data_IF_189066237985
#
_entry.id   IF_189066237985
#
_cell.length_a   1.000
_cell.length_b   1.000
_cell.length_c   1.000
_cell.angle_alpha   90.00
_cell.angle_beta   90.00
_cell.angle_gamma   90.00
#
_symmetry.space_group_name_H-M   'P 1'
#
loop_
_entity.id
_entity.type
_entity.pdbx_description
1 polymer ?
#
# COMPACT_ATOMS: atom_id res chain seq x y z
N UNK A 1 4.99 -5.19 -35.48
CA UNK A 1 6.41 -5.06 -34.56
C UNK A 1 5.50 -5.64 -33.35
N UNK A 2 5.90 -7.01 -32.74
CA UNK A 2 5.61 -7.75 -31.39
C UNK A 2 6.07 -7.01 -30.76
N UNK A 3 5.96 -6.19 -29.67
CA UNK A 3 6.09 -5.62 -28.24
C UNK A 3 6.40 -6.76 -27.09
N UNK A 4 8.65 -7.33 -27.35
CA UNK A 4 8.22 -8.48 -26.62
C UNK A 4 8.16 -7.85 -25.43
N UNK A 5 7.30 -8.14 -24.33
CA UNK A 5 7.24 -7.53 -23.18
C UNK A 5 7.93 -8.19 -22.06
N UNK A 6 8.79 -7.61 -21.91
CA UNK A 6 10.16 -8.34 -20.69
C UNK A 6 9.36 -8.69 -19.63
N UNK A 7 9.56 -10.13 -19.25
CA UNK A 7 9.16 -10.24 -17.89
C UNK A 7 10.37 -10.15 -16.48
N UNK A 8 9.33 -8.98 -15.98
CA UNK A 8 9.91 -8.76 -14.69
C UNK A 8 10.44 -9.72 -13.56
N UNK A 9 10.79 -9.84 -13.15
CA UNK A 9 11.24 -11.06 -11.81
C UNK A 9 11.80 -10.37 -10.79
N UNK A 10 11.06 -10.47 -9.54
CA UNK A 10 11.77 -9.85 -8.29
C UNK A 10 12.07 -11.34 -7.25
N UNK A 11 13.35 -11.75 -7.15
CA UNK A 11 14.04 -12.31 -5.95
C UNK A 11 14.42 -11.54 -4.48
N UNK A 12 14.07 -11.92 -3.81
CA UNK A 12 14.23 -11.52 -2.32
C UNK A 12 16.05 -11.73 -2.05
N UNK A 13 16.29 -11.02 -1.83
CA UNK A 13 18.12 -10.84 -1.66
C UNK A 13 18.38 -11.62 -0.44
N UNK A 14 19.27 -12.71 -0.73
CA UNK A 14 19.36 -13.74 0.04
C UNK A 14 20.39 -14.00 1.29
N UNK A 15 19.70 -14.11 2.50
CA UNK A 15 19.94 -13.82 3.68
C UNK A 15 21.00 -14.88 3.94
N UNK A 16 22.06 -14.55 4.20
CA UNK A 16 23.23 -15.87 4.98
C UNK A 16 22.61 -16.81 5.78
N UNK A 17 21.43 -17.01 6.39
CA UNK A 17 20.59 -17.57 6.37
C UNK A 17 19.55 -18.67 5.90
N UNK A 18 19.24 -18.32 4.76
CA UNK A 18 18.22 -19.38 3.73
C UNK A 18 18.92 -20.40 2.97
N UNK A 19 18.82 -21.86 3.33
CA UNK A 19 19.38 -22.45 2.49
C UNK A 19 17.93 -23.02 1.77
N UNK A 20 16.99 -22.00 1.92
CA UNK A 20 15.60 -22.63 1.09
C UNK A 20 15.68 -21.70 -0.07
N UNK A 21 15.58 -22.06 -1.39
CA UNK A 21 15.78 -21.40 -2.93
C UNK A 21 14.79 -20.34 -2.10
N UNK A 22 15.10 -19.28 -2.54
CA UNK A 22 13.99 -18.34 -2.29
C UNK A 22 13.35 -18.38 -3.31
N UNK A 23 11.64 -18.16 -3.09
CA UNK A 23 10.32 -17.56 -4.02
C UNK A 23 11.04 -16.69 -5.13
N UNK A 24 11.05 -16.71 -6.48
CA UNK A 24 10.65 -15.91 -7.44
C UNK A 24 9.24 -15.17 -7.78
N UNK A 25 9.25 -14.01 -7.65
CA UNK A 25 8.03 -13.58 -7.96
C UNK A 25 7.93 -13.62 -9.12
N UNK A 26 7.20 -13.14 -10.23
CA UNK A 26 7.22 -13.20 -11.03
C UNK A 26 5.95 -11.98 -11.26
N UNK A 27 6.10 -10.82 -11.39
CA UNK A 27 5.35 -9.95 -11.34
C UNK A 27 3.69 -9.86 -12.20
N UNK A 28 3.69 -10.31 -13.17
CA UNK A 28 2.61 -10.62 -14.49
C UNK A 28 1.97 -11.85 -13.63
N UNK A 29 2.42 -12.39 -13.01
CA UNK A 29 1.89 -13.95 -12.55
C UNK A 29 1.09 -13.07 -11.27
N UNK A 30 1.93 -12.67 -10.60
CA UNK A 30 0.79 -12.02 -9.01
C UNK A 30 0.70 -10.99 -8.83
N UNK A 31 0.31 -10.20 -10.31
CA UNK A 31 -0.81 -9.07 -10.47
C UNK A 31 -2.28 -9.73 -10.73
N UNK A 32 -1.93 -11.12 -11.98
CA UNK A 32 -3.47 -11.73 -12.52
C UNK A 32 -3.59 -12.46 -11.10
N UNK A 33 -2.95 -13.10 -10.21
CA UNK A 33 -3.66 -13.84 -9.13
C UNK A 33 -4.90 -12.78 -7.94
N UNK A 34 -4.83 -11.70 -7.67
CA UNK A 34 -4.84 -10.91 -6.62
C UNK A 34 -6.22 -10.14 -7.47
N UNK A 35 -6.07 -10.36 -8.57
CA UNK A 35 -7.30 -9.30 -9.58
C UNK A 35 -7.29 -8.02 -9.65
N UNK A 36 -7.73 -7.16 -10.61
CA UNK A 36 -7.42 -5.75 -10.67
C UNK A 36 -7.80 -4.87 -9.72
N UNK A 37 -9.01 -4.88 -9.15
CA UNK A 37 -9.25 -4.47 -7.89
C UNK A 37 -8.48 -4.49 -6.84
N UNK A 38 -7.77 -5.99 -6.27
CA UNK A 38 -6.54 -5.27 -5.05
C UNK A 38 -5.46 -4.43 -5.57
N UNK A 39 -4.99 -5.31 -6.72
CA UNK A 39 -4.08 -4.14 -7.38
C UNK A 39 -4.08 -2.85 -7.53
N UNK A 40 -5.48 -1.99 -7.36
CA UNK A 40 -5.71 -1.00 -7.83
C UNK A 40 -6.06 -0.26 -6.31
N UNK A 41 -5.87 -1.25 -5.09
CA UNK A 41 -5.76 -1.23 -3.99
C UNK A 41 -4.69 -1.32 -3.31
N UNK A 42 -3.68 -1.47 -3.81
CA UNK A 42 -2.39 -2.41 -3.10
C UNK A 42 -2.15 -1.77 -1.96
N UNK A 43 -1.61 -0.20 -1.75
CA UNK A 43 -1.27 0.33 -0.81
C UNK A 43 -1.78 0.57 0.16
N UNK A 44 -3.41 0.44 0.17
CA UNK A 44 -4.38 -0.03 1.29
C UNK A 44 -5.18 -0.98 1.89
N UNK A 45 -4.76 -1.94 0.92
CA UNK A 45 -4.32 -3.45 1.20
C UNK A 45 -3.60 -3.88 2.31
N UNK A 46 -2.21 -3.34 2.17
CA UNK A 46 -0.83 -3.33 2.95
C UNK A 46 -1.02 -3.04 4.14
N UNK A 47 -1.22 -1.53 4.19
CA UNK A 47 -2.06 -0.83 5.63
C UNK A 47 -2.93 -1.33 6.24
N UNK A 48 -3.95 -1.99 5.65
CA UNK A 48 -4.66 -2.36 6.70
C UNK A 48 -4.20 -3.99 7.38
N UNK A 49 -3.56 -4.76 6.27
CA UNK A 49 -2.62 -6.03 6.98
C UNK A 49 -1.95 -5.60 7.73
N UNK A 50 -1.31 -4.74 7.99
CA UNK A 50 -0.11 -4.26 8.27
C UNK A 50 1.01 -3.84 7.48
N UNK A 51 1.56 -3.08 7.50
CA UNK A 51 3.00 -2.15 6.90
C UNK A 51 4.22 -2.26 8.29
N UNK A 52 5.32 -2.12 8.02
CA UNK A 52 6.18 -1.95 8.44
C UNK A 52 6.33 -0.09 9.42
N UNK A 53 5.26 0.82 8.82
CA UNK A 53 4.75 2.32 8.92
C UNK A 53 3.98 2.34 9.84
N UNK A 54 2.50 1.23 9.52
CA UNK A 54 1.50 0.94 10.49
C UNK A 54 1.06 -0.53 11.46
N UNK A 55 0.25 -0.03 12.44
CA UNK A 55 -0.28 -1.42 13.12
C UNK A 55 -1.10 -1.66 12.39
N UNK A 56 -1.49 -2.99 12.06
CA UNK A 56 -2.60 -3.30 11.18
C UNK A 56 -4.01 -3.34 11.36
N UNK A 57 -4.76 -3.38 11.01
CA UNK A 57 -6.54 -3.20 11.99
C UNK A 57 -6.86 -4.92 12.36
N UNK A 58 -7.13 -4.60 13.62
CA UNK A 58 -7.07 -5.79 14.55
C UNK A 58 -7.86 -6.78 14.23
N UNK A 59 -7.80 -8.00 13.73
CA UNK A 59 -8.90 -9.13 13.62
C UNK A 59 -8.98 -9.40 11.70
N UNK A 60 -7.89 -8.70 11.26
CA UNK A 60 -7.77 -8.43 9.67
C UNK A 60 -6.74 -9.44 9.06
N UNK A 61 -6.83 -10.55 8.86
CA UNK A 61 -5.95 -11.85 8.32
C UNK A 61 -5.76 -11.53 6.99
N UNK A 62 -4.75 -11.70 5.99
CA UNK A 62 -4.51 -11.16 4.83
C UNK A 62 -6.12 -11.82 3.41
N UNK A 63 -6.58 -12.85 4.20
CA UNK A 63 -7.71 -13.15 3.24
C UNK A 63 -9.04 -12.56 3.73
N UNK A 64 -9.57 -11.98 4.89
CA UNK A 64 -10.01 -11.08 5.14
C UNK A 64 -10.15 -10.01 4.45
N UNK A 65 -8.79 -8.66 4.29
CA UNK A 65 -8.57 -8.34 4.22
C UNK A 65 -9.01 -7.62 2.32
N UNK A 66 -8.24 -9.05 1.84
CA UNK A 66 -8.67 -9.23 0.44
C UNK A 66 -10.27 -9.35 0.15
N UNK A 67 -10.63 -9.84 0.72
CA UNK A 67 -11.92 -10.09 0.90
C UNK A 67 -13.15 -9.09 1.04
N UNK A 68 -12.46 -8.21 1.79
CA UNK A 68 -13.22 -6.85 2.64
C UNK A 68 -12.99 -6.16 0.97
N UNK A 69 -11.98 -5.96 1.10
CA UNK A 69 -12.04 -4.56 -0.25
C UNK A 69 -12.91 -5.24 -1.71
N UNK A 70 -12.79 -6.82 -1.81
CA UNK A 70 -13.96 -6.96 -2.70
C UNK A 70 -15.11 -6.84 -2.86
N UNK A 71 -15.69 -7.22 -1.38
CA UNK A 71 -17.19 -7.31 -1.25
C UNK A 71 -17.65 -6.13 -0.34
N UNK A 72 -16.75 -5.15 0.01
CA UNK A 72 -17.32 -3.88 0.98
C UNK A 72 -17.21 -3.23 0.75
N UNK A 73 -18.69 -2.39 -0.15
CA UNK A 73 -17.97 -0.91 -0.73
C UNK A 73 -17.40 -0.42 -0.31
N UNK A 74 -18.01 0.07 1.38
CA UNK A 74 -16.62 1.25 1.97
C UNK A 74 -15.33 0.85 1.89
N UNK A 75 -15.14 -0.68 2.09
CA UNK A 75 -13.45 -0.57 1.97
C UNK A 75 -13.08 -0.67 0.53
N UNK A 76 -13.97 -0.44 -0.69
CA UNK A 76 -13.39 0.14 -1.75
C UNK A 76 -13.14 1.49 -2.15
N UNK A 77 -14.38 2.00 -1.53
CA UNK A 77 -14.43 3.37 -1.73
C UNK A 77 -13.13 4.13 -0.87
N UNK A 78 -13.34 3.51 0.58
CA UNK A 78 -11.67 4.14 0.93
C UNK A 78 -10.08 3.54 0.66
N UNK A 79 -10.35 2.62 -0.07
CA UNK A 79 -8.85 2.44 -1.01
C UNK A 79 -8.57 3.38 -1.87
N UNK A 80 -9.67 3.27 -2.61
CA UNK A 80 -10.04 4.84 -3.82
C UNK A 80 -9.45 5.93 -3.38
N UNK A 81 -9.91 6.60 -2.59
CA UNK A 81 -9.44 7.67 -1.83
C UNK A 81 -8.15 7.87 -1.55
N UNK A 82 -7.69 6.18 -0.66
CA UNK A 82 -6.16 6.43 -0.11
C UNK A 82 -5.36 6.55 -1.52
N UNK A 83 -5.84 5.60 -2.59
CA UNK A 83 -4.74 6.07 -3.93
C UNK A 83 -4.78 7.31 -4.58
N UNK A 84 -5.60 7.97 -4.36
CA UNK A 84 -5.52 9.37 -4.66
C UNK A 84 -4.48 10.09 -4.41
N UNK A 85 -3.52 10.68 -5.37
CA UNK A 85 -2.14 11.14 -5.39
C UNK A 85 -2.41 12.95 -4.80
N UNK A 86 -4.02 13.13 -4.76
CA UNK A 86 -4.18 14.93 -4.22
C UNK A 86 -4.48 15.46 -2.98
N UNK A 87 -4.11 14.07 -2.44
CA UNK A 87 -4.51 14.52 -0.78
C UNK A 87 -3.21 14.93 -0.40
N UNK A 88 -1.72 14.72 -0.43
CA UNK A 88 -0.76 15.34 -0.19
C UNK A 88 -0.57 16.57 -0.11
N UNK A 89 -1.23 17.35 -1.07
CA UNK A 89 -1.29 18.89 -1.57
C UNK A 89 -2.18 19.51 -0.73
N UNK A 90 -3.41 19.31 -0.80
CA UNK A 90 -4.49 19.79 0.23
C UNK A 90 -4.42 19.99 1.88
N UNK A 91 -3.68 18.75 2.13
CA UNK A 91 -3.60 18.62 3.56
C UNK A 91 -2.38 19.50 3.93
N UNK A 92 -1.28 19.37 2.61
CA UNK A 92 -0.02 20.23 3.22
C UNK A 92 -0.43 21.82 3.26
N UNK A 93 -1.41 22.28 2.36
CA UNK A 93 -1.86 23.43 2.06
C UNK A 93 -2.48 23.93 3.55
N UNK A 94 -3.21 23.09 4.08
CA UNK A 94 -4.07 23.11 5.24
C UNK A 94 -3.69 23.02 6.23
N UNK A 95 -2.14 22.14 6.69
CA UNK A 95 -1.18 22.02 7.84
C UNK A 95 -0.53 23.41 7.70
N UNK A 96 0.32 23.70 6.36
CA UNK A 96 0.86 25.57 6.41
C UNK A 96 0.32 26.40 7.05
N UNK A 97 -0.64 26.59 6.68
CA UNK A 97 -1.78 27.85 6.96
C UNK A 97 -2.39 27.59 8.91
N UNK A 98 -1.98 26.37 9.33
CA UNK A 98 -2.07 26.19 10.69
C UNK A 98 -0.91 26.60 11.64
N UNK A 99 0.10 26.16 10.97
CA UNK A 99 1.46 26.15 11.64
C UNK A 99 1.71 28.12 11.62
N UNK A 100 1.31 28.52 10.72
CA UNK A 100 1.37 29.72 10.29
C UNK A 100 0.70 31.14 11.80
N UNK A 101 0.46 30.08 12.64
CA UNK A 101 -0.82 30.79 13.37
C UNK A 101 -0.44 30.62 15.00
N UNK A 102 0.82 30.29 15.44
CA UNK A 102 0.74 29.96 16.67
C UNK A 102 2.69 29.81 16.69
N UNK A 103 3.46 30.82 16.43
CA UNK A 103 4.58 30.77 17.42
C UNK A 103 4.70 31.72 18.00
N UNK A 104 3.95 31.68 19.71
CA UNK A 104 4.32 32.26 20.74
C UNK A 104 5.62 31.64 21.20
N UNK A 105 6.93 32.28 21.24
CA UNK A 105 8.14 31.80 22.14
C UNK A 105 7.56 31.22 23.79
N UNK A 106 7.40 30.25 24.07
CA UNK A 106 8.25 29.95 25.46
C UNK A 106 8.95 30.54 26.00
N UNK A 107 8.90 31.43 26.99
CA UNK A 107 10.07 31.91 27.95
C UNK A 107 10.49 30.74 29.00
N UNK A 108 11.54 30.66 29.02
CA UNK A 108 11.91 29.78 29.87
C UNK A 108 11.78 30.57 31.43
#
# INVERSE_FOLDING_TARGET
MPMIHSRVFFRPESGKHSQRLSSCWNIKATLARPGGIICDNIVFVHAILRCDTTSGAFGNGKLAAVTKIRNELHFLEQGQVSMRSTFSQEERKSNQNRTAGSYLPVQW
#
